data_IF_434409908545
#
_entry.id   IF_434409908545
#
_cell.length_a   1.000
_cell.length_b   1.000
_cell.length_c   1.000
_cell.angle_alpha   90.00
_cell.angle_beta   90.00
_cell.angle_gamma   90.00
#
_symmetry.space_group_name_H-M   'P 1'
#
loop_
_entity.id
_entity.type
_entity.pdbx_description
1 polymer ?
#
# COMPACT_ATOMS: atom_id res chain seq x y z
N UNK A 1 30.93 2.11 -18.59
CA UNK A 1 29.16 1.87 -18.04
C UNK A 1 29.08 1.90 -16.51
N UNK A 2 28.35 2.24 -15.80
CA UNK A 2 28.38 2.14 -14.42
C UNK A 2 27.55 0.77 -13.99
N UNK A 3 27.93 -0.62 -13.70
CA UNK A 3 26.89 -1.59 -13.48
C UNK A 3 26.19 -0.88 -12.58
N UNK A 4 24.69 -1.49 -12.81
CA UNK A 4 24.20 -1.28 -11.29
C UNK A 4 24.28 -2.11 -10.30
N UNK A 5 24.42 -1.46 -9.11
CA UNK A 5 24.81 -2.65 -8.16
C UNK A 5 23.83 -4.35 -7.95
N UNK A 6 24.20 -5.14 -8.35
CA UNK A 6 23.64 -6.17 -8.12
C UNK A 6 23.34 -6.65 -6.41
N UNK A 7 22.33 -5.55 -6.31
CA UNK A 7 22.33 -5.64 -4.65
C UNK A 7 21.50 -6.69 -4.62
N UNK A 8 21.52 -7.71 -4.75
CA UNK A 8 20.40 -8.83 -4.29
C UNK A 8 20.21 -8.76 -2.71
N UNK A 9 21.03 -8.19 -2.02
CA UNK A 9 20.75 -8.12 -0.32
C UNK A 9 19.67 -6.96 0.17
N UNK A 10 19.92 -6.41 -0.21
CA UNK A 10 18.75 -5.19 -0.41
C UNK A 10 16.97 -5.67 -0.80
N UNK A 11 17.41 -6.33 -1.90
CA UNK A 11 16.03 -6.85 -2.81
C UNK A 11 15.52 -8.20 -1.87
N UNK A 12 16.24 -8.84 -1.47
CA UNK A 12 16.14 -10.22 -0.82
C UNK A 12 15.34 -9.60 0.60
N UNK A 13 16.27 -8.67 1.52
CA UNK A 13 15.90 -8.10 3.06
C UNK A 13 14.41 -7.23 2.89
N UNK A 14 14.39 -6.90 1.55
CA UNK A 14 12.85 -6.27 1.56
C UNK A 14 11.60 -7.31 1.03
N UNK A 15 12.02 -8.15 0.30
CA UNK A 15 11.06 -9.47 0.06
C UNK A 15 10.74 -10.55 1.74
N UNK A 16 11.99 -10.62 1.88
CA UNK A 16 12.04 -10.89 3.29
C UNK A 16 10.64 -10.74 4.85
N UNK A 17 11.25 -9.56 4.26
CA UNK A 17 10.46 -8.30 5.72
C UNK A 17 9.37 -8.06 5.33
N UNK A 18 8.79 -7.80 3.58
CA UNK A 18 7.68 -7.46 2.84
C UNK A 18 6.58 -8.70 3.12
N UNK A 19 7.22 -10.13 2.71
CA UNK A 19 6.19 -11.54 2.41
C UNK A 19 6.40 -11.93 3.56
N UNK A 20 7.73 -12.34 3.88
CA UNK A 20 7.82 -13.92 4.97
C UNK A 20 7.32 -13.35 6.50
N UNK A 21 7.15 -11.91 6.70
CA UNK A 21 7.08 -12.07 8.15
C UNK A 21 5.77 -11.94 8.37
N UNK A 22 4.50 -11.75 7.53
CA UNK A 22 3.34 -12.11 7.01
C UNK A 22 2.68 -13.51 6.51
N UNK A 23 3.31 -13.44 5.40
CA UNK A 23 2.73 -14.86 4.62
C UNK A 23 2.87 -16.24 5.39
N UNK A 24 4.28 -16.27 5.77
CA UNK A 24 4.62 -17.48 6.42
C UNK A 24 4.42 -17.70 7.71
N UNK A 25 2.98 -17.63 8.61
CA UNK A 25 3.04 -17.43 9.39
C UNK A 25 1.82 -19.06 9.45
N UNK A 26 2.80 -19.93 10.45
CA UNK A 26 1.70 -20.96 10.75
C UNK A 26 0.09 -20.93 10.89
N UNK A 27 -0.48 -21.47 10.49
CA UNK A 27 -2.35 -21.43 10.07
C UNK A 27 -2.86 -20.47 9.25
N UNK A 28 -1.66 -19.38 8.72
CA UNK A 28 -2.48 -18.23 8.12
C UNK A 28 -3.05 -19.05 6.20
N UNK A 29 -4.19 -18.42 5.84
CA UNK A 29 -4.16 -19.10 4.78
C UNK A 29 -4.80 -17.48 3.76
N UNK A 30 -4.10 -18.04 2.79
CA UNK A 30 -4.37 -16.32 2.06
C UNK A 30 -4.71 -16.37 0.71
N UNK A 31 -5.60 -15.83 0.09
CA UNK A 31 -6.09 -15.91 -1.49
C UNK A 31 -5.05 -14.72 -2.18
N UNK A 32 -4.65 -15.30 -3.51
CA UNK A 32 -3.43 -14.20 -4.25
C UNK A 32 -4.37 -12.73 -3.84
N UNK A 33 -5.45 -12.55 -4.14
CA UNK A 33 -5.89 -11.15 -4.20
C UNK A 33 -5.81 -10.41 -3.04
N UNK A 34 -6.09 -11.50 -1.89
CA UNK A 34 -6.11 -10.76 -0.63
C UNK A 34 -4.51 -10.40 0.18
N UNK A 35 -3.52 -11.26 -0.29
CA UNK A 35 -2.10 -11.46 -0.27
C UNK A 35 -1.45 -10.36 -0.89
N UNK A 36 -2.04 -9.93 -2.35
CA UNK A 36 -0.93 -8.90 -3.16
C UNK A 36 -1.96 -7.70 -2.79
N UNK A 37 -2.85 -7.66 -2.06
CA UNK A 37 -3.48 -6.31 -1.33
C UNK A 37 -2.46 -5.91 -0.01
N UNK A 38 -2.19 -6.82 0.75
CA UNK A 38 -1.53 -6.59 1.77
C UNK A 38 -0.10 -6.30 1.08
N UNK A 39 0.77 -6.80 0.73
CA UNK A 39 1.77 -6.82 0.13
C UNK A 39 1.74 -5.21 -0.06
N UNK A 40 1.00 -4.86 -1.46
CA UNK A 40 0.96 -3.59 -1.43
C UNK A 40 1.03 -2.42 -0.76
N UNK A 41 0.07 -2.82 0.38
CA UNK A 41 0.25 -1.79 1.72
C UNK A 41 1.30 -1.53 2.45
N UNK A 42 1.80 -2.98 3.30
CA UNK A 42 3.30 -3.02 3.50
C UNK A 42 4.01 -2.34 2.45
N UNK A 43 4.14 -2.42 1.06
CA UNK A 43 5.16 -1.46 1.00
C UNK A 43 5.09 -0.13 0.59
N UNK A 44 3.88 0.32 1.07
CA UNK A 44 3.51 1.37 1.16
C UNK A 44 4.19 2.20 2.46
N UNK A 45 4.12 1.37 3.51
CA UNK A 45 4.05 1.46 5.03
C UNK A 45 5.53 1.67 5.12
N UNK A 46 6.30 0.57 4.24
CA UNK A 46 7.89 1.19 4.46
C UNK A 46 8.62 1.86 3.45
N UNK A 47 8.17 2.54 2.61
CA UNK A 47 8.30 3.19 1.85
C UNK A 47 8.29 5.00 2.44
N UNK A 48 7.13 4.76 3.51
CA UNK A 48 7.14 6.27 3.89
C UNK A 48 5.44 7.21 3.15
N UNK A 49 5.21 6.18 2.01
CA UNK A 49 4.32 6.92 1.01
C UNK A 49 2.90 6.64 1.68
N UNK A 50 2.89 5.48 2.81
CA UNK A 50 1.01 5.41 2.90
C UNK A 50 0.39 6.68 2.98
N UNK A 51 0.72 7.46 3.98
CA UNK A 51 -0.13 8.86 3.86
C UNK A 51 -0.47 9.52 2.79
N UNK A 52 0.60 9.38 1.53
CA UNK A 52 -0.14 10.49 0.18
C UNK A 52 -1.45 9.01 -0.47
N UNK A 53 -0.84 7.79 -0.74
CA UNK A 53 -1.69 7.17 -1.04
C UNK A 53 -3.07 6.97 -0.31
N UNK A 54 -3.28 6.80 0.85
CA UNK A 54 -4.70 7.19 1.46
C UNK A 54 -5.38 8.54 0.94
N UNK A 55 -4.41 9.36 0.95
CA UNK A 55 -5.39 10.79 0.54
C UNK A 55 -5.86 10.68 -0.86
N UNK A 56 -4.63 10.05 -1.94
CA UNK A 56 -5.26 9.98 -3.14
C UNK A 56 -6.59 9.02 -3.02
N UNK A 57 -6.51 7.70 -2.43
CA UNK A 57 -7.71 7.24 -2.50
C UNK A 57 -8.79 7.87 -2.07
N UNK A 58 -9.06 8.17 -0.78
CA UNK A 58 -10.13 8.70 -0.29
C UNK A 58 -10.53 10.14 -1.37
N UNK A 59 -9.93 10.76 -1.89
CA UNK A 59 -9.83 11.05 -2.84
C UNK A 59 -11.02 10.94 -4.02
N UNK A 60 -10.24 9.52 -4.48
CA UNK A 60 -10.97 8.54 -5.79
C UNK A 60 -12.55 8.48 -5.17
N UNK A 61 -11.92 7.32 -3.88
CA UNK A 61 -13.46 7.52 -3.56
C UNK A 61 -14.46 8.30 -3.27
N UNK A 62 -14.45 9.63 -2.99
CA UNK A 62 -14.93 10.63 -2.61
C UNK A 62 -15.79 10.70 -3.76
N UNK A 63 -14.39 11.60 -5.38
CA UNK A 63 -15.43 11.47 -6.68
C UNK A 63 -16.59 10.25 -7.16
N UNK A 64 -15.84 9.08 -6.58
CA UNK A 64 -17.18 7.49 -6.85
C UNK A 64 -18.32 7.94 -6.56
N UNK A 65 -18.03 7.92 -4.92
CA UNK A 65 -19.61 8.01 -4.35
C UNK A 65 -20.25 9.25 -3.88
N UNK A 66 -19.66 10.39 -4.48
CA UNK A 66 -20.20 11.81 -4.41
C UNK A 66 -20.32 12.44 -5.99
N UNK A 67 -20.69 12.16 -6.92
CA UNK A 67 -20.46 12.89 -8.19
C UNK A 67 -20.74 14.54 -8.30
N UNK A 68 -21.77 14.52 -7.37
CA UNK A 68 -22.26 15.67 -7.20
C UNK A 68 -21.50 17.00 -6.31
N UNK A 69 -20.45 16.83 -6.47
CA UNK A 69 -19.44 17.43 -5.18
C UNK A 69 -18.24 17.99 -5.54
N UNK A 70 -18.05 18.66 -7.19
CA UNK A 70 -16.53 19.55 -7.65
C UNK A 70 -15.97 20.22 -6.84
N UNK A 71 -16.14 21.16 -5.92
CA UNK A 71 -15.76 22.13 -5.23
C UNK A 71 -16.42 22.18 -3.77
N UNK A 72 -15.74 21.92 -2.74
CA UNK A 72 -15.21 22.42 -1.78
C UNK A 72 -15.74 22.60 -0.70
N UNK A 73 -17.09 22.14 -0.47
CA UNK A 73 -17.83 22.43 0.83
C UNK A 73 -17.99 21.23 1.74
N UNK A 74 -17.78 21.72 3.08
CA UNK A 74 -17.33 20.67 3.82
C UNK A 74 -18.48 19.36 4.42
N UNK A 75 -17.48 18.38 4.23
CA UNK A 75 -18.27 16.95 4.97
C UNK A 75 -17.69 17.57 6.68
N UNK A 76 -18.67 17.30 7.46
CA UNK A 76 -17.66 17.58 8.98
C UNK A 76 -16.69 16.47 9.05
N UNK A 77 -15.93 16.76 9.56
CA UNK A 77 -14.42 15.74 10.00
C UNK A 77 -14.97 14.54 10.76
N UNK A 78 -15.17 13.51 9.89
CA UNK A 78 -15.32 12.22 10.84
C UNK A 78 -14.78 12.23 11.84
N UNK A 79 -15.06 12.04 12.96
CA UNK A 79 -14.38 11.71 14.27
C UNK A 79 -13.42 11.04 14.17
#
# INVERSE_FOLDING_TARGET
MKGLPIATGVIEGACRHLVKDRMDLTGARWRLKSADAVLKLRALKTSGDLKKYLNFHFWKERCRNYIWMPNGDAVPAMI
#
